data_IF_506122005709
#
_entry.id   IF_506122005709
#
_cell.length_a   1.000
_cell.length_b   1.000
_cell.length_c   1.000
_cell.angle_alpha   90.00
_cell.angle_beta   90.00
_cell.angle_gamma   90.00
#
_symmetry.space_group_name_H-M   'P 1'
#
loop_
_entity.id
_entity.type
_entity.pdbx_description
1 polymer ?
#
# COMPACT_ATOMS: atom_id res chain seq x y z
N UNK A 1 5.10 13.33 19.22
CA UNK A 1 6.18 14.60 18.32
C UNK A 1 5.20 14.58 17.21
N UNK A 2 5.01 15.60 16.60
CA UNK A 2 4.49 16.27 15.58
C UNK A 2 6.07 16.06 14.43
N UNK A 3 5.67 15.40 13.12
CA UNK A 3 6.30 15.27 12.36
C UNK A 3 7.16 16.90 12.14
N UNK A 4 8.15 17.30 11.50
CA UNK A 4 8.66 18.58 11.16
C UNK A 4 7.27 19.18 10.16
N UNK A 5 8.06 20.80 9.80
CA UNK A 5 6.66 21.30 9.82
C UNK A 5 7.32 21.03 7.78
N UNK A 6 8.10 21.21 7.71
CA UNK A 6 9.14 20.72 6.87
C UNK A 6 8.73 20.03 5.97
N UNK A 7 8.30 18.65 6.05
CA UNK A 7 8.04 17.86 5.17
C UNK A 7 6.32 17.35 4.81
N UNK A 8 6.02 16.94 3.76
CA UNK A 8 5.26 16.42 3.23
C UNK A 8 5.43 14.87 2.68
N UNK A 9 3.74 14.56 2.77
CA UNK A 9 4.02 12.90 2.46
C UNK A 9 2.90 12.46 0.91
N UNK A 10 3.62 11.81 0.27
CA UNK A 10 2.86 11.48 -0.98
C UNK A 10 2.32 10.26 -1.07
N UNK A 11 1.43 9.76 -1.18
CA UNK A 11 1.10 8.18 -1.38
C UNK A 11 0.82 7.80 -2.70
N UNK A 12 1.56 6.65 -3.29
CA UNK A 12 1.50 6.39 -4.81
C UNK A 12 0.78 5.33 -4.50
N UNK A 13 -0.73 5.50 -5.39
CA UNK A 13 -1.72 4.76 -5.51
C UNK A 13 -2.59 4.64 -7.06
N UNK A 14 -1.64 4.98 -8.02
CA UNK A 14 -2.10 5.30 -9.64
C UNK A 14 -1.58 4.05 -10.22
N UNK A 15 -1.15 2.97 -9.50
CA UNK A 15 -0.63 1.73 -10.00
C UNK A 15 -1.33 0.67 -10.84
N UNK A 16 -1.72 0.37 -12.10
CA UNK A 16 -2.59 -0.55 -12.47
C UNK A 16 -2.92 -1.69 -11.55
N UNK A 17 -2.12 -2.71 -11.03
CA UNK A 17 -2.26 -3.83 -10.83
C UNK A 17 -2.47 -4.71 -11.27
N UNK A 18 -1.26 -5.21 -12.72
CA UNK A 18 -1.85 -6.03 -13.71
C UNK A 18 -1.88 -7.51 -13.12
N UNK A 19 -0.98 -7.79 -12.24
CA UNK A 19 -0.68 -9.31 -12.05
C UNK A 19 -1.16 -9.28 -10.64
N UNK A 20 -2.21 -8.90 -10.52
CA UNK A 20 -3.02 -9.08 -9.75
C UNK A 20 -4.53 -9.38 -9.75
N UNK A 21 -5.04 -9.08 -11.35
CA UNK A 21 -6.23 -9.18 -11.96
C UNK A 21 -6.18 -10.91 -12.04
N UNK A 22 -7.92 -11.18 -11.87
CA UNK A 22 -8.67 -10.28 -12.37
C UNK A 22 -9.55 -9.30 -11.09
N UNK A 23 -8.77 -9.39 -9.97
CA UNK A 23 -9.24 -8.32 -8.59
C UNK A 23 -9.21 -7.01 -8.87
N UNK A 24 -8.31 -6.58 -9.41
CA UNK A 24 -8.30 -5.28 -10.28
C UNK A 24 -8.75 -5.11 -11.04
N UNK A 25 -9.37 -5.78 -11.65
CA UNK A 25 -10.26 -5.38 -12.45
C UNK A 25 -11.48 -4.63 -11.90
N UNK A 26 -11.82 -4.57 -11.10
CA UNK A 26 -12.89 -4.59 -10.27
C UNK A 26 -12.70 -3.20 -9.31
N UNK A 27 -11.53 -3.10 -8.71
CA UNK A 27 -11.05 -1.95 -8.23
C UNK A 27 -9.87 -1.55 -8.06
N UNK A 28 -8.97 -0.55 -7.89
CA UNK A 28 -7.49 -0.12 -8.01
C UNK A 28 -6.83 -0.86 -6.78
N UNK A 29 -5.70 -1.30 -7.00
CA UNK A 29 -4.82 -2.33 -6.23
C UNK A 29 -4.89 -1.57 -4.90
N UNK A 30 -4.37 -0.27 -4.68
CA UNK A 30 -4.56 0.63 -3.39
C UNK A 30 -6.39 0.32 -2.51
N UNK A 31 -7.06 0.14 -2.89
CA UNK A 31 -8.41 -0.23 -2.42
C UNK A 31 -8.62 -1.86 -2.42
N UNK A 32 -7.66 -2.60 -2.69
CA UNK A 32 -8.07 -4.21 -2.24
C UNK A 32 -8.05 -4.15 -0.60
N UNK A 33 -8.88 -5.04 0.36
CA UNK A 33 -8.81 -5.11 1.62
C UNK A 33 -7.95 -6.08 2.22
N UNK A 34 -6.68 -5.73 3.08
CA UNK A 34 -5.94 -6.65 3.77
C UNK A 34 -6.59 -6.65 5.13
N UNK A 35 -7.10 -7.90 5.73
CA UNK A 35 -7.88 -7.86 6.83
C UNK A 35 -9.02 -6.84 7.04
N UNK A 36 -9.42 -6.62 5.68
CA UNK A 36 -10.94 -5.70 6.24
C UNK A 36 -10.77 -4.23 6.16
N UNK A 37 -9.01 -3.93 5.87
CA UNK A 37 -8.72 -2.61 6.11
C UNK A 37 -8.12 -2.51 4.37
N UNK A 38 -8.86 -1.55 3.54
CA UNK A 38 -7.63 -0.98 1.89
C UNK A 38 -6.63 -0.82 2.41
N UNK A 39 -5.33 -1.22 1.44
CA UNK A 39 -4.08 -0.93 1.37
C UNK A 39 -3.87 0.68 1.80
N UNK A 40 -4.85 1.67 0.87
CA UNK A 40 -4.52 2.90 1.23
C UNK A 40 -5.27 3.46 2.70
N UNK A 41 -6.01 3.03 3.33
CA UNK A 41 -6.39 3.18 4.45
C UNK A 41 -5.34 2.90 5.41
N UNK A 42 -4.66 1.77 5.54
CA UNK A 42 -3.07 1.73 5.73
C UNK A 42 -2.42 2.39 5.96
N UNK A 43 -1.95 2.82 4.55
CA UNK A 43 -1.15 3.73 4.51
C UNK A 43 -1.48 5.41 5.10
N UNK A 44 -2.62 5.53 4.92
CA UNK A 44 -2.89 6.90 5.46
C UNK A 44 -2.79 6.89 6.98
N UNK A 45 -3.18 5.65 7.64
CA UNK A 45 -2.98 5.16 9.42
C UNK A 45 -1.54 5.67 9.46
N UNK A 46 -0.77 4.55 8.70
CA UNK A 46 1.09 5.02 9.23
C UNK A 46 1.09 6.10 9.37
N UNK A 47 1.16 7.00 8.39
CA UNK A 47 1.13 8.20 7.87
C UNK A 47 0.60 9.15 9.08
N UNK A 48 -0.31 8.86 9.52
CA UNK A 48 -1.41 9.79 10.57
C UNK A 48 -0.36 9.32 12.05
N UNK A 49 0.00 8.44 12.26
CA UNK A 49 0.88 7.73 13.40
C UNK A 49 2.36 8.40 13.09
N UNK A 50 2.68 8.75 12.37
CA UNK A 50 3.84 9.66 11.81
C UNK A 50 4.19 10.80 12.10
N UNK A 51 2.34 11.55 12.54
CA UNK A 51 2.35 13.28 12.49
C UNK A 51 1.85 13.70 10.91
N UNK A 52 1.69 12.83 10.10
CA UNK A 52 1.59 13.17 9.08
C UNK A 52 -0.31 12.97 8.50
N UNK A 53 -1.03 14.21 8.20
CA UNK A 53 -2.21 14.19 8.38
C UNK A 53 -3.01 15.21 7.54
N UNK A 54 -4.25 14.97 6.93
CA UNK A 54 -4.73 15.98 5.77
C UNK A 54 -4.59 16.73 5.10
N UNK A 55 -5.29 17.25 4.26
CA UNK A 55 -4.94 17.71 2.91
C UNK A 55 -3.67 18.86 2.54
N UNK A 56 -3.28 19.29 3.31
CA UNK A 56 -2.23 20.34 3.77
C UNK A 56 -1.11 19.57 4.07
N UNK A 57 -0.84 17.98 4.28
CA UNK A 57 0.50 17.59 4.68
C UNK A 57 0.24 15.81 4.06
N UNK A 58 -0.87 15.97 3.30
CA UNK A 58 -0.64 13.79 2.86
C UNK A 58 -1.23 14.43 1.24
N UNK A 59 -0.63 14.13 0.30
CA UNK A 59 -1.49 14.22 -1.05
C UNK A 59 -1.40 12.46 -1.70
N UNK A 60 -2.49 12.49 -2.04
CA UNK A 60 -2.54 10.40 -2.97
C UNK A 60 -2.60 10.95 -4.36
N UNK A 61 -2.02 9.91 -5.40
CA UNK A 61 -2.07 10.33 -6.90
C UNK A 61 -2.81 8.83 -6.69
N UNK A 62 -3.66 8.90 -8.33
CA UNK A 62 -4.12 8.30 -8.83
C UNK A 62 -4.59 8.16 -10.70
N UNK A 63 -4.84 7.13 -10.99
CA UNK A 63 -5.32 7.16 -12.28
C UNK A 63 -6.03 6.12 -12.89
N UNK A 64 -5.97 4.89 -12.44
CA UNK A 64 -6.67 3.65 -12.86
C UNK A 64 -7.65 3.75 -11.73
N UNK A 65 -8.93 4.33 -12.31
CA UNK A 65 -10.59 3.95 -11.14
C UNK A 65 -10.20 5.17 -9.94
N UNK A 66 -9.50 6.28 -10.73
CA UNK A 66 -9.36 7.54 -9.71
C UNK A 66 -10.00 8.06 -8.99
N UNK A 67 -11.85 7.66 -9.87
CA UNK A 67 -13.02 8.24 -8.67
C UNK A 67 -13.07 7.53 -7.53
N UNK A 68 -12.87 5.79 -7.24
CA UNK A 68 -12.95 5.06 -6.26
C UNK A 68 -12.13 5.68 -5.39
N UNK A 69 -10.46 6.01 -6.28
CA UNK A 69 -9.87 6.36 -5.01
C UNK A 69 -10.11 7.85 -4.04
N UNK A 70 -10.65 8.63 -5.21
CA UNK A 70 -10.87 10.42 -4.11
C UNK A 70 -12.16 10.06 -3.52
N UNK A 71 -13.11 8.82 -3.57
CA UNK A 71 -14.53 8.52 -2.72
C UNK A 71 -13.33 8.25 -1.40
N UNK A 72 -12.80 7.01 -1.65
CA UNK A 72 -11.99 6.66 -0.61
C UNK A 72 -11.34 7.13 0.56
N UNK A 73 -10.58 8.30 -0.06
CA UNK A 73 -9.69 9.46 0.45
C UNK A 73 -10.06 10.69 1.02
N UNK A 74 -11.68 11.25 0.45
CA UNK A 74 -12.46 12.22 0.87
C UNK A 74 -11.81 13.39 1.25
N UNK A 75 -11.51 13.92 2.10
CA UNK A 75 -11.22 15.41 2.70
C UNK A 75 -9.70 14.90 3.48
N UNK A 76 -9.41 13.46 3.53
CA UNK A 76 -8.18 13.17 3.85
C UNK A 76 -6.91 13.69 3.58
N UNK A 77 -6.49 13.73 2.08
CA UNK A 77 -5.25 14.66 1.23
C UNK A 77 -5.95 15.02 0.42
N UNK A 78 -5.18 15.76 -0.31
CA UNK A 78 -5.32 16.06 -1.48
C UNK A 78 -4.84 15.34 -2.60
N UNK A 79 -5.84 15.45 -3.88
CA UNK A 79 -5.90 14.60 -4.61
C UNK A 79 -5.18 15.10 -5.77
N UNK A 80 -4.11 14.09 -6.42
CA UNK A 80 -3.52 14.44 -7.69
C UNK A 80 -3.80 13.21 -8.77
N UNK A 81 -4.62 13.68 -9.70
CA UNK A 81 -4.98 12.99 -10.74
C UNK A 81 -4.13 12.79 -11.82
N UNK A 82 -3.54 11.68 -12.33
CA UNK A 82 -3.23 11.64 -13.42
C UNK A 82 -3.86 10.98 -14.70
N UNK A 83 -4.80 12.05 -15.58
CA UNK A 83 -5.58 11.77 -16.53
C UNK A 83 -5.18 11.03 -17.39
N UNK A 84 -3.88 11.00 -18.20
CA UNK A 84 -3.46 10.31 -19.41
C UNK A 84 -2.72 9.06 -19.38
N UNK A 85 -1.84 9.05 -18.58
CA UNK A 85 -1.18 7.96 -18.19
C UNK A 85 -0.42 7.95 -17.17
N UNK A 86 -0.11 6.72 -16.28
CA UNK A 86 0.35 6.81 -15.04
C UNK A 86 2.01 7.35 -14.99
N UNK A 87 1.89 8.82 -13.98
CA UNK A 87 3.30 8.97 -14.48
C UNK A 87 4.59 8.17 -13.64
N UNK A 88 4.30 6.88 -12.98
CA UNK A 88 5.18 6.24 -12.58
C UNK A 88 5.85 7.06 -10.93
N UNK A 89 6.39 6.90 -10.29
CA UNK A 89 6.89 6.77 -8.33
C UNK A 89 7.34 8.50 -8.66
N UNK A 90 8.70 8.57 -9.53
CA UNK A 90 9.14 10.00 -9.78
C UNK A 90 8.34 11.01 -10.02
N UNK A 91 7.67 11.09 -11.27
CA UNK A 91 6.41 11.87 -12.29
C UNK A 91 5.36 12.02 -11.48
N UNK A 92 4.86 11.38 -10.28
CA UNK A 92 4.06 10.89 -9.27
C UNK A 92 4.58 12.67 -8.69
N UNK A 93 5.85 12.40 -7.79
CA UNK A 93 6.11 13.84 -6.88
C UNK A 93 6.22 14.89 -7.62
N UNK A 94 6.76 14.48 -9.03
CA UNK A 94 7.35 15.79 -9.89
C UNK A 94 5.81 16.76 -10.05
N UNK A 95 4.44 16.06 -10.23
CA UNK A 95 3.34 16.39 -10.86
C UNK A 95 2.90 17.14 -9.59
N UNK A 96 3.45 16.95 -8.31
CA UNK A 96 2.77 17.48 -7.72
C UNK A 96 3.64 18.62 -6.42
N UNK A 97 4.37 19.44 -7.63
CA UNK A 97 5.52 20.04 -7.30
C UNK A 97 4.60 21.38 -6.58
N UNK A 98 4.02 21.91 -7.35
CA UNK A 98 3.28 23.40 -6.41
C UNK A 98 2.43 23.20 -4.82
N UNK A 99 1.86 21.54 -4.99
CA UNK A 99 1.78 21.62 -3.69
C UNK A 99 2.32 21.28 -2.71
N UNK A 100 3.55 20.43 -3.01
CA UNK A 100 4.80 20.27 -2.33
C UNK A 100 5.57 21.13 -1.88
N UNK A 101 5.57 22.81 -2.27
CA UNK A 101 5.93 23.79 -2.46
C UNK A 101 7.65 23.72 -1.33
N UNK A 102 8.11 23.02 -1.78
CA UNK A 102 9.85 23.26 -1.31
C UNK A 102 10.05 22.17 -0.27
N UNK A 103 9.03 21.73 0.16
CA UNK A 103 9.59 20.81 1.65
C UNK A 103 9.92 19.38 0.84
N UNK A 104 10.47 19.26 2.03
CA UNK A 104 10.52 17.24 1.42
C UNK A 104 9.69 16.53 1.63
N UNK A 105 10.18 15.61 0.77
CA UNK A 105 8.78 14.57 1.00
C UNK A 105 9.05 13.00 1.36
N UNK A 106 8.18 12.91 2.22
CA UNK A 106 7.91 11.16 2.49
C UNK A 106 7.11 10.32 1.55
N UNK A 107 7.49 9.64 0.75
CA UNK A 107 6.94 8.56 -0.16
C UNK A 107 6.42 7.05 0.03
N UNK A 108 4.89 7.07 0.37
CA UNK A 108 4.77 5.93 0.74
C UNK A 108 3.70 4.81 -0.38
N UNK A 109 3.98 3.64 -0.70
CA UNK A 109 3.48 2.80 -1.62
C UNK A 109 2.15 2.70 -0.93
N UNK A 110 1.08 2.52 -1.90
CA UNK A 110 -0.44 2.31 -1.18
C UNK A 110 -1.11 0.62 -1.86
N UNK A 111 0.17 0.13 -2.00
CA UNK A 111 0.07 -1.32 -3.11
C UNK A 111 0.59 -2.67 -2.28
N UNK A 112 1.44 -2.30 -1.05
CA UNK A 112 1.64 -3.43 -0.08
C UNK A 112 1.32 -3.95 1.51
N UNK A 113 1.46 -4.51 1.76
CA UNK A 113 0.64 -4.66 3.49
C UNK A 113 2.11 -4.62 4.55
N UNK A 114 2.35 -3.90 4.94
CA UNK A 114 2.66 -3.60 6.40
C UNK A 114 2.10 -4.02 8.28
N UNK A 115 3.33 -4.67 8.26
CA UNK A 115 2.50 -5.08 9.78
C UNK A 115 3.63 -4.44 10.97
N UNK A 116 4.05 -3.49 11.07
CA UNK A 116 4.85 -3.07 11.75
C UNK A 116 4.13 -1.83 13.11
N UNK A 117 4.92 -1.89 13.68
CA UNK A 117 4.79 -1.03 14.99
C UNK A 117 4.05 0.33 14.79
N UNK A 118 3.10 1.19 15.22
CA UNK A 118 2.51 2.63 15.48
C UNK A 118 3.73 3.13 15.32
N UNK A 119 4.13 3.91 14.30
CA UNK A 119 5.00 5.20 13.75
C UNK A 119 6.05 4.38 13.62
N UNK A 120 6.30 3.45 12.99
CA UNK A 120 7.51 3.23 11.98
C UNK A 120 8.06 4.09 11.04
N UNK A 121 6.96 4.67 10.36
CA UNK A 121 7.63 6.00 9.53
C UNK A 121 8.29 7.17 10.41
N UNK A 122 8.26 6.90 11.55
CA UNK A 122 8.89 8.26 12.47
C UNK A 122 10.70 7.79 12.46
N UNK A 123 10.64 6.16 12.39
CA UNK A 123 12.49 6.33 12.00
C UNK A 123 13.14 6.74 11.01
N UNK A 124 12.32 6.86 9.98
CA UNK A 124 12.89 7.74 8.83
C UNK A 124 12.57 8.96 9.00
N UNK A 125 12.21 9.91 10.36
CA UNK A 125 11.76 11.26 10.39
C UNK A 125 13.00 11.72 11.24
N UNK A 126 12.92 10.58 12.24
CA UNK A 126 13.35 10.90 13.71
C UNK A 126 15.12 10.99 13.26
N UNK A 127 16.19 12.50 13.79
CA UNK A 127 17.46 13.01 13.72
C UNK A 127 17.74 13.13 12.21
N UNK A 128 16.97 13.01 11.09
CA UNK A 128 17.11 13.20 10.09
C UNK A 128 17.83 14.44 9.75
N UNK A 129 18.91 14.32 8.46
CA UNK A 129 19.71 15.40 8.08
C UNK A 129 19.32 16.29 7.27
N UNK A 130 18.37 16.37 6.69
CA UNK A 130 17.45 16.91 5.74
C UNK A 130 18.18 17.30 4.34
N UNK A 131 18.95 15.97 3.98
CA UNK A 131 20.31 15.86 2.90
C UNK A 131 20.62 14.29 2.33
N UNK A 132 19.98 13.46 3.50
CA UNK A 132 20.35 11.83 3.01
C UNK A 132 19.05 11.14 2.60
N UNK A 133 18.79 11.03 1.97
CA UNK A 133 17.13 9.74 1.29
C UNK A 133 17.79 8.65 2.25
N UNK A 134 16.26 8.33 3.14
CA UNK A 134 16.27 7.56 4.20
C UNK A 134 15.32 6.44 3.26
N UNK A 135 15.14 5.02 3.42
CA UNK A 135 14.07 4.20 2.86
C UNK A 135 14.17 3.56 3.89
N UNK A 136 12.79 3.33 3.74
CA UNK A 136 12.78 1.33 4.70
C UNK A 136 12.35 0.16 3.69
N UNK A 137 13.53 -0.41 4.52
CA UNK A 137 14.20 -1.68 4.03
C UNK A 137 13.81 -3.08 4.69
N UNK A 138 13.92 -3.98 4.03
CA UNK A 138 13.40 -5.75 4.68
C UNK A 138 14.78 -6.55 4.36
N UNK A 139 14.84 -7.15 4.60
CA UNK A 139 15.85 -8.98 4.31
C UNK A 139 15.24 -9.01 3.34
N UNK A 140 15.48 -9.39 2.06
CA UNK A 140 14.85 -9.81 0.62
C UNK A 140 15.58 -10.76 0.12
N UNK A 141 14.92 -12.01 0.12
CA UNK A 141 14.75 -13.14 -0.72
C UNK A 141 15.22 -13.26 -1.87
N UNK A 142 13.51 -12.28 -2.38
CA UNK A 142 13.02 -12.23 -3.71
C UNK A 142 13.45 -11.42 -5.48
N UNK A 143 15.19 -11.69 -5.21
CA UNK A 143 16.07 -10.93 -5.79
C UNK A 143 15.93 -9.46 -6.40
N UNK A 144 15.64 -8.97 -5.74
CA UNK A 144 15.67 -7.38 -5.99
C UNK A 144 17.11 -6.85 -5.26
N UNK A 145 17.92 -6.21 -6.29
CA UNK A 145 18.63 -5.46 -5.82
C UNK A 145 18.76 -4.56 -4.84
N UNK A 146 19.33 -4.67 -3.76
CA UNK A 146 19.42 -4.68 -2.09
C UNK A 146 19.72 -2.55 -2.07
N UNK A 147 19.48 -2.08 -1.47
CA UNK A 147 19.84 -0.64 -0.91
C UNK A 147 20.43 -1.15 0.26
N UNK A 148 21.70 -0.17 0.37
CA UNK A 148 22.14 -0.69 1.66
C UNK A 148 22.44 -2.15 2.53
N UNK A 149 22.26 -3.05 1.52
CA UNK A 149 21.89 -4.60 1.71
C UNK A 149 20.39 -4.92 2.19
N UNK A 150 19.49 -3.64 1.77
CA UNK A 150 17.93 -4.42 2.17
C UNK A 150 17.53 -4.04 1.06
N UNK A 151 16.19 -4.96 0.64
CA UNK A 151 15.34 -4.33 -0.46
C UNK A 151 14.57 -3.64 0.29
N UNK A 152 14.09 -2.00 -1.21
CA UNK A 152 12.73 -1.23 -0.29
C UNK A 152 11.32 -2.00 0.49
N UNK A 153 11.04 -1.45 1.28
CA UNK A 153 9.67 -1.76 1.92
C UNK A 153 8.63 -0.29 2.15
N UNK A 154 8.76 0.13 1.14
CA UNK A 154 7.64 0.70 0.95
C UNK A 154 7.33 2.17 1.01
N UNK A 155 8.32 2.29 1.68
CA UNK A 155 8.50 4.16 2.24
C UNK A 155 9.70 4.55 1.81
N UNK A 156 10.06 5.99 1.44
CA UNK A 156 11.50 6.50 1.37
C UNK A 156 10.61 8.12 1.84
N UNK A 157 11.72 8.69 2.13
CA UNK A 157 12.05 10.07 2.33
C UNK A 157 13.25 10.94 1.56
N UNK A 158 12.82 11.92 0.44
CA UNK A 158 13.26 12.72 -0.43
C UNK A 158 13.57 13.75 0.24
N UNK A 159 15.13 14.36 1.12
CA UNK A 159 15.36 15.70 0.58
C UNK A 159 14.42 16.65 -0.30
N UNK A 160 13.97 18.35 0.33
CA UNK A 160 13.50 18.78 -0.41
C UNK A 160 14.28 19.53 -2.05
N UNK A 161 15.67 19.11 -1.90
CA UNK A 161 16.17 19.50 -3.24
C UNK A 161 16.59 18.64 -4.15
N UNK A 162 16.48 16.80 -3.51
CA UNK A 162 15.75 15.98 -4.25
C UNK A 162 14.67 15.58 -5.61
N UNK A 163 13.59 16.25 -4.54
CA UNK A 163 12.13 16.78 -4.73
C UNK A 163 12.23 17.41 -6.04
N UNK A 164 12.48 18.88 -5.90
CA UNK A 164 12.54 19.70 -6.58
C UNK A 164 12.84 19.87 -7.94
N UNK A 165 13.69 18.51 -8.16
CA UNK A 165 14.01 18.82 -9.61
C UNK A 165 13.35 17.64 -10.54
N UNK A 166 12.45 16.81 -9.55
CA UNK A 166 11.51 16.10 -10.40
C UNK A 166 10.43 16.52 -11.34
N UNK A 167 10.32 15.88 -12.81
CA UNK A 167 9.24 16.37 -13.22
C UNK A 167 7.86 15.39 -13.29
N UNK A 168 7.10 15.96 -13.77
CA UNK A 168 5.44 15.85 -13.91
C UNK A 168 5.82 15.03 -15.47
N UNK A 169 6.42 13.79 -15.36
CA UNK A 169 7.05 13.02 -16.58
C UNK A 169 7.21 11.46 -16.34
N UNK A 170 6.79 10.40 -17.28
CA UNK A 170 6.85 9.12 -16.57
C UNK A 170 8.11 8.67 -16.12
N UNK A 171 8.51 8.52 -15.52
CA UNK A 171 10.23 8.55 -14.15
C UNK A 171 9.21 7.87 -13.02
N UNK A 172 10.56 6.97 -12.49
CA UNK A 172 10.96 5.95 -11.71
C UNK A 172 12.20 6.15 -10.21
N UNK A 173 11.61 6.65 -9.44
CA UNK A 173 12.12 7.29 -8.24
C UNK A 173 13.97 6.12 -8.06
N UNK A 174 13.68 5.07 -8.00
CA UNK A 174 14.59 4.20 -8.15
C UNK A 174 15.78 4.91 -9.32
N UNK A 175 15.38 5.02 -10.41
CA UNK A 175 16.39 5.39 -11.45
C UNK A 175 16.93 6.89 -11.61
N UNK A 176 16.07 7.75 -11.18
CA UNK A 176 16.08 8.86 -11.29
C UNK A 176 16.30 10.05 -9.86
N UNK A 177 16.82 9.18 -8.72
CA UNK A 177 16.82 9.52 -7.38
C UNK A 177 17.50 8.27 -6.20
N UNK A 178 17.04 7.34 -6.31
CA UNK A 178 17.76 6.55 -5.59
C UNK A 178 19.04 5.82 -5.68
N UNK A 179 19.38 5.86 -7.09
CA UNK A 179 20.20 4.91 -7.73
C UNK A 179 21.49 5.99 -7.55
N UNK A 180 21.52 7.13 -8.44
CA UNK A 180 22.07 7.86 -8.08
C UNK A 180 22.76 8.54 -6.83
N UNK A 181 21.42 8.73 -5.78
CA UNK A 181 22.11 8.65 -4.03
C UNK A 181 23.24 7.91 -3.69
N UNK A 182 22.41 6.78 -4.02
CA UNK A 182 23.61 5.42 -3.46
C UNK A 182 25.27 5.25 -4.00
N UNK A 183 25.03 6.05 -5.33
CA UNK A 183 26.70 6.17 -5.63
C UNK A 183 27.00 6.94 -5.12
N UNK A 184 26.05 8.62 -5.09
CA UNK A 184 26.99 9.36 -4.10
C UNK A 184 27.23 9.62 -2.40
N UNK A 185 26.54 8.38 -2.18
CA UNK A 185 26.77 7.63 -0.52
C UNK A 185 25.82 8.82 0.38
N UNK A 186 24.45 8.81 -0.45
CA UNK A 186 23.19 9.65 0.23
C UNK A 186 22.19 9.02 0.20
N UNK A 187 22.19 7.36 0.34
CA UNK A 187 21.27 6.80 0.52
C UNK A 187 21.32 6.07 1.83
N UNK A 188 20.51 5.92 3.21
CA UNK A 188 20.73 5.24 3.88
C UNK A 188 19.19 4.33 4.21
N UNK A 189 19.34 3.00 3.85
CA UNK A 189 17.93 1.91 4.41
C UNK A 189 18.46 2.00 5.81
N UNK A 190 17.08 1.92 6.58
CA UNK A 190 16.66 1.66 7.49
C UNK A 190 15.54 0.49 7.63
N UNK A 191 16.04 -1.04 8.57
CA UNK A 191 15.30 -1.87 8.39
C UNK A 191 14.18 -1.82 9.28
N UNK A 192 12.90 -2.17 8.72
CA UNK A 192 11.86 -2.35 8.71
C UNK A 192 11.79 -3.24 9.77
N UNK A 193 11.15 -2.72 11.07
CA UNK A 193 10.68 -3.52 12.33
C UNK A 193 9.25 -4.50 12.05
N UNK A 194 9.23 -5.41 11.65
CA UNK A 194 7.76 -5.57 11.08
C UNK A 194 7.96 -6.83 10.04
N UNK A 195 6.56 -6.79 9.12
CA UNK A 195 6.69 -7.56 8.10
C UNK A 195 6.11 -6.87 6.77
N UNK A 196 6.58 -7.00 5.93
CA UNK A 196 6.06 -6.38 4.35
C UNK A 196 5.95 -7.56 3.12
N UNK A 197 4.77 -7.33 2.34
CA UNK A 197 4.42 -7.86 1.60
C UNK A 197 3.77 -7.44 0.86
N UNK A 198 4.37 -7.62 -0.62
CA UNK A 198 4.01 -6.94 -1.83
C UNK A 198 2.79 -7.33 -2.16
N UNK A 199 1.54 -6.80 -2.29
CA UNK A 199 0.17 -7.50 -2.65
C UNK A 199 0.38 -7.50 -3.95
N UNK A 200 1.09 -7.53 -5.00
CA UNK A 200 1.62 -7.81 -6.23
C UNK A 200 0.80 -8.81 -7.45
N UNK A 201 0.56 -9.91 -6.76
CA UNK A 201 -0.15 -11.05 -7.24
C UNK A 201 -1.71 -11.89 -6.30
N UNK A 202 -2.33 -12.64 -6.93
CA UNK A 202 -3.15 -13.19 -5.77
C UNK A 202 -2.75 -13.89 -5.19
N UNK A 203 -1.13 -14.72 -4.78
CA UNK A 203 -1.18 -15.52 -3.95
C UNK A 203 -0.27 -14.53 -2.56
N UNK A 204 0.26 -13.24 -3.23
CA UNK A 204 1.23 -12.50 -2.17
C UNK A 204 -0.38 -11.85 -1.39
N UNK A 205 -1.04 -11.45 -2.49
CA UNK A 205 -2.41 -10.83 -1.40
C UNK A 205 -2.76 -11.94 -0.64
N UNK A 206 -3.27 -13.33 -0.84
CA UNK A 206 -3.85 -13.95 -0.26
C UNK A 206 -2.47 -14.19 1.66
N UNK A 207 -1.47 -14.61 1.05
CA UNK A 207 -0.61 -14.44 1.93
C UNK A 207 -0.63 -13.28 3.48
N UNK A 208 -0.50 -11.82 2.77
CA UNK A 208 -0.83 -10.63 3.49
C UNK A 208 -2.15 -10.58 4.25
N UNK A 209 -3.50 -11.51 3.47
CA UNK A 209 -4.57 -12.01 4.39
C UNK A 209 -4.40 -12.32 5.81
N UNK A 210 -3.85 -13.73 5.47
CA UNK A 210 -3.37 -14.84 5.81
C UNK A 210 -2.73 -14.24 6.83
N UNK A 211 -1.19 -13.20 6.95
CA UNK A 211 -0.94 -13.04 8.41
C UNK A 211 -1.69 -12.26 8.89
N UNK A 212 -2.33 -11.39 8.06
CA UNK A 212 -3.35 -10.17 9.14
C UNK A 212 -4.45 -11.09 9.97
N UNK A 213 -4.54 -12.39 10.11
CA UNK A 213 -5.48 -13.43 10.43
C UNK A 213 -5.20 -13.59 11.81
N UNK A 214 -3.72 -14.10 11.37
CA UNK A 214 -2.76 -14.22 13.24
C UNK A 214 -3.24 -15.78 12.85
N UNK A 215 -3.64 -16.63 12.65
CA UNK A 215 -4.25 -17.98 12.63
C UNK A 215 -5.81 -17.69 12.92
N UNK A 216 -6.17 -16.94 13.15
CA UNK A 216 -8.07 -16.58 13.49
C UNK A 216 -8.33 -15.97 12.60
N UNK A 217 -10.49 -16.49 12.74
CA UNK A 217 -10.82 -15.56 11.70
C UNK A 217 -11.06 -14.02 11.98
N UNK A 218 -11.19 -13.44 11.10
CA UNK A 218 -11.85 -12.15 10.89
C UNK A 218 -12.98 -11.74 10.04
N UNK A 219 -13.92 -11.53 10.83
CA UNK A 219 -15.20 -11.22 10.74
C UNK A 219 -15.41 -9.96 10.91
N UNK A 220 -16.01 -9.07 9.43
CA UNK A 220 -17.06 -7.98 9.68
C UNK A 220 -18.33 -8.13 10.38
N UNK A 221 -18.56 -7.11 11.58
CA UNK A 221 -19.53 -7.16 12.29
C UNK A 221 -20.88 -7.58 11.77
N UNK A 222 -20.94 -7.10 10.10
CA UNK A 222 -22.32 -7.30 10.03
C UNK A 222 -22.50 -8.31 8.55
N UNK A 223 -21.69 -8.96 8.47
CA UNK A 223 -21.44 -10.27 7.75
C UNK A 223 -22.38 -11.56 8.55
N UNK A 224 -22.91 -12.14 7.86
CA UNK A 224 -23.66 -13.41 8.09
C UNK A 224 -23.21 -14.54 7.84
N UNK A 225 -22.57 -15.21 8.85
CA UNK A 225 -21.90 -16.61 8.94
C UNK A 225 -22.58 -17.59 9.81
N UNK A 226 -23.12 -18.85 8.89
CA UNK A 226 -23.71 -19.78 9.57
C UNK A 226 -22.83 -21.20 9.12
N UNK A 227 -21.84 -20.81 8.20
CA UNK A 227 -20.79 -22.01 8.26
C UNK A 227 -19.66 -22.08 8.75
N UNK A 228 -18.61 -22.75 8.29
CA UNK A 228 -17.53 -22.90 9.31
C UNK A 228 -16.28 -22.48 8.17
N UNK A 229 -15.64 -21.18 9.08
CA UNK A 229 -14.88 -20.63 8.64
C UNK A 229 -13.21 -20.98 9.63
N UNK A 230 -12.24 -20.91 8.46
CA UNK A 230 -10.86 -21.45 9.32
C UNK A 230 -9.98 -20.32 8.59
N UNK A 231 -9.45 -19.57 9.65
CA UNK A 231 -8.01 -18.58 9.33
C UNK A 231 -8.49 -17.86 7.99
N UNK A 232 -9.44 -17.42 8.08
CA UNK A 232 -10.16 -16.62 6.98
C UNK A 232 -10.48 -15.48 7.34
N UNK A 233 -10.77 -14.59 5.95
CA UNK A 233 -11.44 -12.91 6.34
C UNK A 233 -12.44 -12.79 5.22
N UNK A 234 -13.88 -12.42 6.40
CA UNK A 234 -15.11 -12.10 5.73
C UNK A 234 -15.31 -10.93 5.76
N UNK A 235 -15.29 -10.38 4.73
CA UNK A 235 -15.47 -9.00 4.29
C UNK A 235 -16.99 -8.46 4.81
N UNK A 236 -17.28 -6.94 4.72
CA UNK A 236 -18.46 -6.76 5.37
C UNK A 236 -19.90 -7.08 4.04
N UNK A 237 -21.35 -7.02 4.89
CA UNK A 237 -22.04 -7.45 4.01
C UNK A 237 -21.83 -8.68 3.43
N UNK A 238 -21.26 -9.71 3.58
CA UNK A 238 -20.56 -10.86 3.42
C UNK A 238 -22.17 -12.27 3.97
N UNK A 239 -22.51 -13.06 3.10
CA UNK A 239 -23.13 -14.31 3.52
C UNK A 239 -22.41 -15.53 3.21
N UNK A 240 -21.76 -16.06 4.39
CA UNK A 240 -21.02 -17.31 4.19
C UNK A 240 -22.10 -18.59 4.86
N UNK A 241 -22.42 -19.36 4.16
CA UNK A 241 -23.25 -20.99 4.50
C UNK A 241 -22.29 -22.23 4.10
N UNK A 242 -21.13 -22.35 3.66
CA UNK A 242 -20.91 -23.63 3.50
C UNK A 242 -19.29 -23.52 3.70
N UNK A 243 -18.36 -24.13 3.62
CA UNK A 243 -16.96 -24.04 4.52
C UNK A 243 -15.94 -23.08 3.64
N UNK A 244 -15.09 -22.28 4.26
CA UNK A 244 -14.21 -21.65 3.66
C UNK A 244 -13.18 -22.23 4.93
N UNK A 245 -11.68 -22.04 4.28
CA UNK A 245 -10.32 -22.18 4.62
C UNK A 245 -9.10 -21.24 4.10
N UNK A 246 -8.24 -20.75 4.65
CA UNK A 246 -7.41 -19.53 4.62
C UNK A 246 -7.79 -18.84 3.34
N UNK A 247 -9.06 -18.67 3.07
CA UNK A 247 -9.60 -17.45 2.24
C UNK A 247 -9.76 -16.02 2.81
N UNK A 248 -10.51 -14.98 1.46
CA UNK A 248 -10.74 -13.35 1.76
C UNK A 248 -12.25 -13.40 0.87
N UNK A 249 -12.91 -13.23 1.80
CA UNK A 249 -14.16 -12.60 1.13
C UNK A 249 -14.54 -11.35 0.95
N UNK A 250 -14.20 -10.90 -0.09
CA UNK A 250 -14.41 -9.18 -0.27
C UNK A 250 -16.00 -9.12 0.04
N UNK A 251 -16.01 -7.86 0.71
CA UNK A 251 -17.23 -7.19 0.68
C UNK A 251 -18.40 -7.16 -0.46
N UNK A 252 -19.46 -7.92 0.24
CA UNK A 252 -20.72 -8.43 -0.15
C UNK A 252 -20.60 -10.02 -0.55
N UNK A 253 -19.20 -10.45 -0.57
CA UNK A 253 -19.41 -11.93 -1.21
C UNK A 253 -19.94 -12.52 -0.67
N UNK A 254 -20.60 -14.00 -1.25
CA UNK A 254 -21.61 -14.75 -0.95
C UNK A 254 -20.77 -16.60 -1.05
N UNK A 255 -21.20 -17.25 -0.40
CA UNK A 255 -20.44 -18.89 0.08
C UNK A 255 -22.04 -19.52 -0.05
N UNK A 256 -22.57 -20.44 -0.70
CA UNK A 256 -23.66 -20.96 -0.85
C UNK A 256 -23.37 -22.27 0.46
N UNK A 257 -24.36 -23.04 1.03
CA UNK A 257 -23.88 -24.33 1.87
C UNK A 257 -23.45 -25.37 1.05
N UNK A 258 -23.31 -25.50 -0.07
CA UNK A 258 -22.84 -26.88 -0.23
C UNK A 258 -21.62 -26.45 -1.07
N UNK A 259 -20.97 -25.07 -0.92
CA UNK A 259 -19.73 -24.74 -1.73
C UNK A 259 -18.75 -25.52 -0.26
N UNK A 260 -17.40 -25.66 -1.01
CA UNK A 260 -16.01 -25.40 -0.17
C UNK A 260 -15.22 -24.73 -1.12
N UNK A 261 -14.64 -24.05 -0.18
CA UNK A 261 -13.25 -22.34 -1.05
C UNK A 261 -11.97 -22.92 0.18
N UNK A 262 -11.36 -23.11 -0.79
CA UNK A 262 -9.80 -23.36 0.25
C UNK A 262 -8.74 -22.67 -0.89
N UNK A 263 -7.64 -21.93 0.15
CA UNK A 263 -6.90 -20.87 -0.69
C UNK A 263 -7.48 -20.08 -1.82
N UNK A 264 -8.32 -19.05 -1.47
CA UNK A 264 -9.18 -18.46 -2.39
C UNK A 264 -9.51 -17.02 -1.99
N UNK A 265 -9.94 -16.10 -3.08
CA UNK A 265 -10.31 -14.86 -3.01
C UNK A 265 -11.93 -15.12 -3.78
N UNK A 266 -12.93 -14.86 -3.02
CA UNK A 266 -14.03 -14.71 -3.33
C UNK A 266 -14.56 -13.36 -3.46
N UNK A 267 -15.27 -12.82 -4.15
CA UNK A 267 -15.64 -11.61 -4.83
C UNK A 267 -17.59 -11.77 -5.36
N UNK A 268 -18.27 -11.08 -5.23
CA UNK A 268 -19.54 -11.40 -5.40
C UNK A 268 -19.98 -12.99 -4.80
N UNK A 269 -21.08 -13.25 -5.69
CA UNK A 269 -21.12 -14.70 -5.82
C UNK A 269 -20.73 -15.84 -6.70
N UNK A 270 -19.71 -15.13 -7.40
CA UNK A 270 -19.62 -16.10 -8.79
C UNK A 270 -18.07 -15.89 -8.89
N UNK A 271 -17.33 -14.91 -8.52
CA UNK A 271 -15.87 -14.68 -9.24
C UNK A 271 -14.98 -15.28 -8.03
N UNK A 272 -14.57 -16.53 -7.95
CA UNK A 272 -13.46 -17.35 -7.61
C UNK A 272 -12.01 -17.51 -7.19
N UNK A 273 -10.54 -16.57 -7.25
CA UNK A 273 -9.49 -16.68 -7.63
C UNK A 273 -8.89 -17.83 -6.91
N UNK A 274 -8.58 -18.67 -7.10
CA UNK A 274 -8.12 -19.96 -6.37
C UNK A 274 -6.52 -19.67 -6.93
N UNK A 275 -5.57 -19.66 -5.17
CA UNK A 275 -4.53 -19.82 -5.15
C UNK A 275 -3.85 -21.02 -4.93
N UNK A 276 -3.31 -21.46 -6.09
CA UNK A 276 -2.27 -22.74 -6.58
C UNK A 276 -0.97 -22.18 -5.84
N UNK A 277 -0.94 -23.66 -4.85
CA UNK A 277 0.82 -23.56 -4.35
C UNK A 277 1.10 -22.61 -3.18
N UNK A 278 0.26 -22.05 -2.22
CA UNK A 278 -0.03 -21.46 -1.01
C UNK A 278 0.45 -22.17 0.29
#
# INVERSE_FOLDING_TARGET
MTAPDDVCAVVLAAGLGTRLKPLTGLRPKALVPVGNTPLLDRALHRLAAAGLAGAGRVAVNAHHFAEMITEQVGTRAHMSIEDKEPLGSAGAVGNLHGWIDGRAVLVINADAYVDAQPGDLRELLDDWDGRTIRMSGHRADDGHPPFGGLAFAGASLLPAADAAVLKPEYSHLVLTTWRPAERAQRLEAIPLDGTYIDCGTPADYLAANMHATRGQNLIAEDAVVTGAAHSSVIGPGSAMFGVVRRCVLWPGARVDADEVLTDAVRVGRDLTVKVTGA
#
